data_IF_344327693590
#
_entry.id   IF_344327693590
#
_cell.length_a   1.000
_cell.length_b   1.000
_cell.length_c   1.000
_cell.angle_alpha   90.00
_cell.angle_beta   90.00
_cell.angle_gamma   90.00
#
_symmetry.space_group_name_H-M   'P 1'
#
loop_
_entity.id
_entity.type
_entity.pdbx_description
1 polymer ?
#
# COMPACT_ATOMS: atom_id res chain seq x y z
N UNK A 1 42.62 -28.65 -1.07
CA UNK A 1 41.93 -28.91 0.29
C UNK A 1 40.94 -27.85 0.73
N UNK A 2 39.66 -28.24 0.36
CA UNK A 2 38.87 -26.99 0.51
C UNK A 2 38.41 -27.56 2.54
N UNK A 3 38.19 -26.34 3.25
CA UNK A 3 38.07 -26.47 4.15
C UNK A 3 37.31 -27.64 5.22
N UNK A 4 36.23 -27.96 4.29
CA UNK A 4 34.96 -29.22 4.78
C UNK A 4 36.51 -30.41 4.52
N UNK A 5 37.26 -30.81 3.58
CA UNK A 5 38.72 -31.83 3.15
C UNK A 5 39.48 -31.72 4.50
N UNK A 6 39.84 -30.66 5.20
CA UNK A 6 40.81 -30.78 6.05
C UNK A 6 39.94 -31.31 6.79
N UNK A 7 38.89 -30.02 7.80
CA UNK A 7 38.07 -31.22 8.94
C UNK A 7 37.11 -32.23 8.62
N UNK A 8 36.90 -32.68 7.79
CA UNK A 8 36.84 -34.38 7.47
C UNK A 8 37.46 -35.42 8.52
N UNK A 9 38.72 -34.79 8.59
CA UNK A 9 39.66 -35.93 9.32
C UNK A 9 39.09 -36.06 10.81
N UNK A 10 38.09 -35.22 11.23
CA UNK A 10 37.86 -35.06 12.55
C UNK A 10 35.72 -34.72 12.46
N UNK A 11 35.15 -36.08 12.35
CA UNK A 11 33.39 -35.87 12.13
C UNK A 11 33.01 -34.74 13.29
N UNK A 12 33.43 -34.71 14.09
CA UNK A 12 33.31 -33.70 15.22
C UNK A 12 33.13 -32.24 14.95
N UNK A 13 34.40 -32.13 14.82
CA UNK A 13 34.75 -30.91 14.10
C UNK A 13 34.02 -30.16 12.78
N UNK A 14 33.52 -30.85 12.07
CA UNK A 14 32.70 -31.56 10.68
C UNK A 14 31.41 -30.38 10.95
N UNK A 15 30.65 -31.76 11.80
CA UNK A 15 29.73 -31.29 12.34
C UNK A 15 28.98 -30.42 12.72
N UNK A 16 29.77 -29.45 13.94
CA UNK A 16 29.76 -28.57 14.33
C UNK A 16 30.22 -27.36 13.24
N UNK A 17 31.16 -27.26 12.66
CA UNK A 17 31.12 -26.62 10.98
C UNK A 17 30.02 -26.16 10.42
N UNK A 18 28.97 -27.36 9.94
CA UNK A 18 27.85 -27.64 9.70
C UNK A 18 26.91 -26.82 10.57
N UNK A 19 26.57 -27.00 11.20
CA UNK A 19 25.46 -26.72 12.40
C UNK A 19 25.95 -25.47 12.67
N UNK A 20 26.78 -24.28 12.49
CA UNK A 20 26.92 -23.32 12.88
C UNK A 20 26.53 -22.76 11.40
N UNK A 21 26.75 -23.45 9.84
CA UNK A 21 26.58 -22.52 8.60
C UNK A 21 25.15 -22.62 8.43
N UNK A 22 24.36 -23.60 9.37
CA UNK A 22 22.74 -23.88 9.29
C UNK A 22 22.32 -22.47 10.02
N UNK A 23 22.89 -22.68 11.18
CA UNK A 23 21.90 -21.88 12.13
C UNK A 23 22.50 -20.39 12.05
N UNK A 24 23.75 -19.62 11.13
CA UNK A 24 23.88 -18.31 10.32
C UNK A 24 22.74 -18.25 9.49
N UNK A 25 22.56 -19.74 8.42
CA UNK A 25 22.11 -19.13 7.04
C UNK A 25 20.37 -19.53 7.70
N UNK A 26 19.33 -20.01 8.34
CA UNK A 26 18.30 -19.85 9.19
C UNK A 26 17.98 -18.09 9.83
N UNK A 27 19.36 -18.01 10.48
CA UNK A 27 19.01 -16.43 11.11
C UNK A 27 19.02 -15.47 10.01
N UNK A 28 20.27 -15.91 8.77
CA UNK A 28 19.93 -14.84 7.71
C UNK A 28 18.42 -14.70 6.99
N UNK A 29 17.96 -15.82 7.13
CA UNK A 29 16.64 -16.28 6.06
C UNK A 29 15.41 -15.61 6.71
N UNK A 30 15.61 -15.49 8.29
CA UNK A 30 14.59 -15.07 9.38
C UNK A 30 14.71 -13.87 9.08
N UNK A 31 15.96 -12.81 9.05
CA UNK A 31 15.86 -11.53 8.59
C UNK A 31 15.62 -11.24 7.42
N UNK A 32 16.17 -11.58 6.50
CA UNK A 32 15.60 -11.39 4.66
C UNK A 32 13.49 -11.58 4.85
N UNK A 33 13.47 -12.33 5.34
CA UNK A 33 11.78 -12.88 5.70
C UNK A 33 11.23 -11.29 6.14
N UNK A 34 11.83 -11.04 7.78
CA UNK A 34 11.45 -9.85 7.98
C UNK A 34 11.07 -8.88 6.95
N UNK A 35 12.34 -8.30 6.30
CA UNK A 35 12.61 -7.22 5.65
C UNK A 35 11.65 -7.02 4.34
N UNK A 36 11.47 -8.46 3.83
CA UNK A 36 10.88 -8.52 2.37
C UNK A 36 8.89 -8.37 2.94
N UNK A 37 8.59 -9.34 4.20
CA UNK A 37 7.58 -8.61 4.87
C UNK A 37 7.64 -7.20 5.08
N UNK A 38 8.11 -6.41 5.63
CA UNK A 38 7.71 -5.11 6.10
C UNK A 38 7.70 -4.49 4.94
N UNK A 39 8.70 -4.89 3.54
CA UNK A 39 8.44 -4.34 2.26
C UNK A 39 7.04 -4.12 1.43
N UNK A 40 6.74 -5.60 1.60
CA UNK A 40 5.51 -5.75 0.71
C UNK A 40 4.44 -5.18 1.97
N UNK A 41 4.59 -4.93 2.78
CA UNK A 41 3.77 -4.21 4.10
C UNK A 41 3.20 -3.07 3.46
N UNK A 42 4.43 -2.10 3.33
CA UNK A 42 4.63 -0.90 3.43
C UNK A 42 4.50 -0.59 1.73
N UNK A 43 4.52 -1.36 0.63
CA UNK A 43 4.18 -0.78 -0.51
C UNK A 43 2.76 -1.56 -1.03
N UNK A 44 1.85 -2.33 -0.03
CA UNK A 44 0.37 -2.34 0.03
C UNK A 44 0.09 -1.17 0.54
N UNK A 45 0.49 -0.86 1.94
CA UNK A 45 -0.15 0.53 2.05
C UNK A 45 -0.36 1.60 2.16
N UNK A 46 1.07 1.71 1.06
CA UNK A 46 1.00 2.92 -0.37
C UNK A 46 -0.25 2.89 -0.82
N UNK A 47 -0.29 1.77 -1.70
CA UNK A 47 -0.75 1.15 -2.89
C UNK A 47 -2.34 1.47 -2.68
N UNK A 48 -3.12 1.12 -1.20
CA UNK A 48 -4.23 1.44 -0.76
C UNK A 48 -4.40 2.50 -0.71
N UNK A 49 -3.54 3.19 0.28
CA UNK A 49 -3.65 4.73 0.78
C UNK A 49 -3.60 5.67 -0.64
N UNK A 50 -3.15 5.57 -1.46
CA UNK A 50 -2.98 6.26 -2.90
C UNK A 50 -4.54 6.09 -3.76
N UNK A 51 -4.82 4.65 -3.82
CA UNK A 51 -6.44 4.51 -4.60
C UNK A 51 -7.88 5.16 -3.90
N UNK A 52 -7.95 5.08 -1.85
CA UNK A 52 -8.40 5.42 -1.41
C UNK A 52 -8.56 7.02 -1.51
N UNK A 53 -7.07 7.51 -1.41
CA UNK A 53 -7.03 9.08 -1.49
C UNK A 53 -7.49 9.93 -2.93
N UNK A 54 -7.38 8.86 -3.56
CA UNK A 54 -8.06 9.47 -5.22
C UNK A 54 -9.09 9.00 -5.29
N UNK A 55 -9.77 8.19 -4.92
CA UNK A 55 -11.41 8.22 -5.26
C UNK A 55 -11.97 9.00 -4.01
N UNK A 56 -11.51 9.36 -2.86
CA UNK A 56 -12.15 10.74 -2.12
C UNK A 56 -11.90 11.57 -2.58
N UNK A 57 -10.33 11.76 -3.01
CA UNK A 57 -10.28 13.26 -4.08
C UNK A 57 -11.55 13.48 -5.00
N UNK A 58 -11.25 12.56 -5.96
CA UNK A 58 -12.37 12.70 -6.90
C UNK A 58 -13.85 13.14 -6.56
N UNK A 59 -14.60 12.37 -5.55
CA UNK A 59 -15.46 12.60 -5.24
C UNK A 59 -15.56 13.79 -4.63
N UNK A 60 -14.91 14.28 -3.48
CA UNK A 60 -14.54 16.07 -2.95
C UNK A 60 -14.91 16.88 -4.15
N UNK A 61 -13.78 16.25 -5.46
CA UNK A 61 -13.78 17.71 -6.52
C UNK A 61 -14.95 17.54 -7.02
N UNK A 62 -16.07 16.51 -7.35
CA UNK A 62 -17.22 16.61 -7.82
C UNK A 62 -18.29 17.35 -7.41
N UNK A 63 -18.30 17.31 -5.47
CA UNK A 63 -18.96 17.98 -5.04
C UNK A 63 -18.70 19.33 -5.03
N UNK A 64 -17.49 19.92 -4.70
CA UNK A 64 -16.86 21.37 -5.17
C UNK A 64 -17.33 21.90 -6.28
N UNK A 65 -16.95 20.87 -7.36
CA UNK A 65 -17.44 21.96 -8.23
C UNK A 65 -18.84 21.86 -8.32
N UNK A 66 -19.68 21.23 -7.96
CA UNK A 66 -21.66 21.37 -8.25
C UNK A 66 -21.80 22.49 -6.91
N UNK A 67 -21.09 22.60 -5.85
CA UNK A 67 -21.52 23.77 -4.93
C UNK A 67 -21.14 24.76 -5.68
N UNK A 68 -20.27 25.39 -6.31
CA UNK A 68 -20.15 26.12 -7.69
C UNK A 68 -20.83 26.60 -8.22
N UNK A 69 -20.99 25.67 -8.97
CA UNK A 69 -22.60 25.71 -10.00
C UNK A 69 -23.62 26.18 -9.30
N UNK A 70 -24.07 25.49 -8.22
CA UNK A 70 -25.09 25.85 -7.44
C UNK A 70 -25.10 27.36 -7.00
N UNK A 71 -23.92 27.56 -6.83
CA UNK A 71 -23.74 29.43 -6.35
C UNK A 71 -23.95 30.50 -7.94
N UNK A 72 -23.66 29.79 -8.53
CA UNK A 72 -23.57 30.34 -9.72
C UNK A 72 -25.34 30.41 -10.50
N UNK A 73 -26.40 29.92 -9.58
CA UNK A 73 -27.51 29.39 -10.00
C UNK A 73 -27.61 28.42 -11.27
N UNK A 74 -27.13 27.78 -11.49
CA UNK A 74 -26.95 26.64 -12.82
C UNK A 74 -28.29 25.52 -11.96
N UNK A 75 -28.99 25.55 -12.90
CA UNK A 75 -30.23 24.34 -12.53
C UNK A 75 -29.83 22.99 -11.66
N UNK A 76 -30.13 22.37 -10.44
CA UNK A 76 -29.63 21.16 -10.31
C UNK A 76 -29.69 19.68 -10.98
N UNK A 77 -30.46 19.94 -12.03
CA UNK A 77 -30.47 18.40 -13.39
C UNK A 77 -29.75 18.97 -14.07
N UNK A 78 -28.87 20.47 -14.62
CA UNK A 78 -27.97 20.30 -15.13
C UNK A 78 -26.46 19.80 -14.53
N UNK A 79 -26.48 20.21 -13.58
CA UNK A 79 -25.33 19.89 -12.24
C UNK A 79 -25.22 18.35 -12.55
N UNK A 80 -26.53 17.64 -11.85
CA UNK A 80 -26.34 16.27 -12.17
C UNK A 80 -26.26 14.79 -13.58
N UNK A 81 -26.47 15.87 -14.39
CA UNK A 81 -25.98 15.13 -16.14
C UNK A 81 -24.56 15.53 -16.04
N UNK A 82 -23.72 17.15 -15.58
CA UNK A 82 -22.83 17.27 -15.67
C UNK A 82 -21.65 16.77 -15.26
N UNK A 83 -21.87 16.39 -13.74
CA UNK A 83 -21.28 15.96 -12.74
C UNK A 83 -21.20 14.37 -12.20
N UNK A 84 -22.34 13.83 -12.36
CA UNK A 84 -22.41 12.18 -12.08
C UNK A 84 -23.30 12.24 -11.23
N UNK A 85 -23.13 13.29 -10.15
CA UNK A 85 -23.87 13.34 -9.55
C UNK A 85 -25.38 12.90 -9.57
N UNK A 86 -26.03 12.51 -8.39
CA UNK A 86 -27.65 12.69 -8.22
C UNK A 86 -28.38 13.83 -8.05
N UNK A 87 -30.04 14.01 -8.14
CA UNK A 87 -29.52 15.71 -7.94
C UNK A 87 -30.70 15.66 -6.18
N UNK A 88 -30.67 14.34 -5.70
CA UNK A 88 -30.83 14.69 -4.67
C UNK A 88 -29.27 14.64 -3.30
N UNK A 89 -27.98 14.01 -3.65
CA UNK A 89 -27.09 14.31 -3.48
C UNK A 89 -26.88 15.76 -3.61
N UNK A 90 -26.84 16.69 -5.05
CA UNK A 90 -26.92 17.97 -5.21
C UNK A 90 -27.75 19.27 -4.47
N UNK A 91 -28.81 18.68 -4.52
CA UNK A 91 -30.01 19.33 -3.15
C UNK A 91 -29.35 19.40 -1.83
N UNK A 92 -28.92 18.73 -1.32
CA UNK A 92 -28.41 17.89 -0.07
C UNK A 92 -26.82 19.21 0.38
N UNK A 93 -25.95 19.21 -1.04
CA UNK A 93 -25.00 20.02 -1.02
C UNK A 93 -25.08 21.45 -0.36
N UNK A 94 -24.57 22.51 0.10
CA UNK A 94 -24.60 23.77 0.18
C UNK A 94 -23.83 24.48 -0.47
N UNK A 95 -24.46 25.42 -1.54
CA UNK A 95 -23.78 26.34 -2.12
C UNK A 95 -22.02 26.95 -1.10
N UNK A 96 -21.33 26.72 -2.06
CA UNK A 96 -20.12 27.50 -1.64
C UNK A 96 -20.49 29.21 -1.09
N UNK A 97 -20.20 29.65 -0.15
CA UNK A 97 -20.31 31.24 0.02
C UNK A 97 -19.11 32.29 -0.53
#
# INVERSE_FOLDING_TARGET
MDTLEFLSQDLEARRQYEDRQKYLHDEASMYEAAETAARRARAEGEAQGMAKGKTEGEAEAKKEVARKLLALNVDPSVIAEASGLSEDDIKALKPLQ
#
